data_IF_875592488540
#
_entry.id   IF_875592488540
#
_cell.length_a   1.000
_cell.length_b   1.000
_cell.length_c   1.000
_cell.angle_alpha   90.00
_cell.angle_beta   90.00
_cell.angle_gamma   90.00
#
_symmetry.space_group_name_H-M   'P 1'
#
loop_
_entity.id
_entity.type
_entity.pdbx_description
1 polymer ?
#
# COMPACT_ATOMS: atom_id res chain seq x y z
N UNK A 1 1.62 20.63 -15.13
CA UNK A 1 2.50 19.69 -15.18
C UNK A 1 2.64 19.10 -16.73
N UNK A 2 3.52 20.24 -17.13
CA UNK A 2 3.79 19.37 -18.60
C UNK A 2 4.85 18.32 -18.76
N UNK A 3 4.21 17.30 -19.52
CA UNK A 3 4.61 16.37 -19.92
C UNK A 3 5.99 16.63 -20.50
N UNK A 4 7.10 17.60 -20.21
CA UNK A 4 8.22 17.64 -20.72
C UNK A 4 9.02 16.35 -20.83
N UNK A 5 9.59 16.21 -21.50
CA UNK A 5 10.79 14.80 -21.87
C UNK A 5 11.96 15.67 -21.47
N UNK A 6 12.63 15.89 -19.98
CA UNK A 6 13.83 16.01 -19.59
C UNK A 6 14.99 14.94 -20.12
N UNK A 7 15.73 15.38 -20.50
CA UNK A 7 17.07 14.35 -20.52
C UNK A 7 17.88 15.37 -18.56
N UNK A 8 17.79 14.42 -17.91
CA UNK A 8 17.98 15.05 -16.53
C UNK A 8 19.51 15.10 -15.92
N UNK A 9 20.61 14.54 -16.65
CA UNK A 9 21.92 14.72 -16.69
C UNK A 9 22.40 15.91 -16.58
N UNK A 10 21.68 16.84 -17.16
CA UNK A 10 22.31 18.02 -17.88
C UNK A 10 21.70 18.87 -17.54
N UNK A 11 20.10 18.91 -17.33
CA UNK A 11 19.05 20.06 -16.74
C UNK A 11 18.73 20.56 -18.51
N UNK A 12 19.07 20.30 -19.50
CA UNK A 12 18.15 20.34 -20.63
C UNK A 12 17.41 19.94 -20.60
N UNK A 13 15.73 20.35 -21.33
CA UNK A 13 15.07 19.73 -21.68
C UNK A 13 14.11 20.33 -22.80
N UNK A 14 13.52 19.00 -23.51
CA UNK A 14 12.90 18.98 -24.79
C UNK A 14 11.63 18.52 -24.71
N UNK A 15 10.72 19.11 -25.67
CA UNK A 15 9.23 18.82 -25.47
C UNK A 15 8.97 17.28 -26.69
N UNK A 16 8.76 16.99 -25.67
CA UNK A 16 8.47 15.26 -26.78
C UNK A 16 7.17 15.31 -26.72
N UNK A 17 6.53 15.35 -26.34
CA UNK A 17 4.58 15.11 -26.35
C UNK A 17 4.13 15.99 -24.86
N UNK A 18 1.98 15.91 -25.14
CA UNK A 18 1.89 16.28 -24.25
C UNK A 18 0.10 15.28 -24.02
N UNK A 19 0.15 15.03 -22.78
CA UNK A 19 -0.76 13.43 -22.23
C UNK A 19 -1.86 14.94 -21.98
N UNK A 20 -2.89 14.37 -22.76
CA UNK A 20 -4.16 15.24 -22.92
C UNK A 20 -5.08 14.96 -22.59
N UNK A 21 -4.91 13.84 -21.77
CA UNK A 21 -5.58 12.78 -20.43
C UNK A 21 -5.51 13.29 -19.30
N UNK A 22 -6.56 12.68 -18.08
CA UNK A 22 -6.00 12.77 -16.70
C UNK A 22 -4.84 11.74 -16.89
N UNK A 23 -4.07 11.98 -16.00
CA UNK A 23 -2.93 11.02 -15.61
C UNK A 23 -2.94 10.19 -14.40
N UNK A 24 -2.54 9.30 -14.18
CA UNK A 24 -2.58 7.86 -13.26
C UNK A 24 -2.22 8.67 -12.23
N UNK A 25 -0.79 9.67 -11.75
CA UNK A 25 -1.08 10.06 -10.29
C UNK A 25 -1.82 11.04 -10.38
N UNK A 26 -3.11 12.03 -10.70
CA UNK A 26 -3.39 13.02 -10.52
C UNK A 26 -3.94 12.95 -8.63
N UNK A 27 -4.12 12.14 -8.23
CA UNK A 27 -4.46 11.44 -6.67
C UNK A 27 -3.65 12.71 -6.09
N UNK A 28 -1.91 12.56 -6.59
CA UNK A 28 -1.38 13.42 -5.52
C UNK A 28 -1.70 14.69 -5.67
N UNK A 29 -2.36 15.28 -7.10
CA UNK A 29 -2.55 16.58 -7.23
C UNK A 29 -3.49 17.07 -6.27
N UNK A 30 -4.51 16.46 -6.39
CA UNK A 30 -5.79 16.17 -5.89
C UNK A 30 -6.00 16.60 -4.37
N UNK A 31 -4.66 15.29 -3.26
CA UNK A 31 -4.65 15.75 -2.16
C UNK A 31 -4.04 16.95 -1.93
N UNK A 32 -3.06 17.00 -2.28
CA UNK A 32 -1.61 18.88 -1.85
C UNK A 32 -2.66 19.99 -2.16
N UNK A 33 -3.86 19.71 -3.52
CA UNK A 33 -4.16 21.12 -3.90
C UNK A 33 -5.64 21.35 -2.99
N UNK A 34 -6.24 20.04 -3.18
CA UNK A 34 -7.90 19.89 -2.54
C UNK A 34 -8.94 20.21 -3.81
N UNK A 35 -8.50 19.84 -4.78
CA UNK A 35 -9.51 19.69 -6.03
C UNK A 35 -9.64 18.47 -6.27
N UNK A 36 -11.31 18.23 -7.00
CA UNK A 36 -11.30 16.91 -7.56
C UNK A 36 -11.34 17.12 -8.90
N UNK A 37 -10.17 16.46 -9.51
CA UNK A 37 -9.56 16.91 -11.04
C UNK A 37 -10.91 16.36 -11.24
N UNK A 38 -11.12 14.80 -11.14
CA UNK A 38 -12.54 14.34 -12.37
C UNK A 38 -13.71 15.25 -12.53
N UNK A 39 -14.18 15.55 -11.23
CA UNK A 39 -15.48 16.20 -11.11
C UNK A 39 -15.25 17.50 -11.64
N UNK A 40 -13.99 18.41 -11.74
CA UNK A 40 -14.04 19.70 -12.45
C UNK A 40 -14.14 19.54 -14.01
N UNK A 41 -13.34 18.20 -14.46
CA UNK A 41 -13.31 17.39 -15.90
C UNK A 41 -14.98 17.37 -16.12
N UNK A 42 -15.25 17.01 -15.46
CA UNK A 42 -16.91 16.53 -15.55
C UNK A 42 -18.12 17.65 -15.93
N UNK A 43 -17.34 18.44 -14.92
CA UNK A 43 -18.10 20.28 -14.90
C UNK A 43 -18.18 20.98 -16.31
N UNK A 44 -16.63 21.10 -16.77
CA UNK A 44 -16.30 22.05 -17.94
C UNK A 44 -17.16 21.22 -18.92
N UNK A 45 -17.18 19.46 -18.91
CA UNK A 45 -18.19 18.95 -19.93
C UNK A 45 -19.24 18.80 -20.37
N UNK A 46 -19.81 19.59 -18.80
CA UNK A 46 -21.05 19.93 -19.12
C UNK A 46 -21.22 21.89 -19.45
N UNK A 47 -20.02 22.00 -19.82
CA UNK A 47 -20.33 23.26 -20.09
C UNK A 47 -20.52 24.66 -18.78
N UNK A 48 -19.69 24.05 -17.70
CA UNK A 48 -19.92 24.88 -16.79
C UNK A 48 -18.65 25.77 -16.45
N UNK A 49 -18.45 26.97 -15.83
CA UNK A 49 -17.12 27.94 -16.11
C UNK A 49 -16.12 27.11 -14.80
N UNK A 50 -14.99 27.26 -15.02
CA UNK A 50 -13.94 26.62 -14.04
C UNK A 50 -13.75 27.57 -12.93
N UNK A 51 -14.78 27.19 -11.54
CA UNK A 51 -14.44 28.28 -10.30
C UNK A 51 -12.88 28.61 -10.33
N UNK A 52 -12.23 27.28 -10.33
CA UNK A 52 -10.74 27.85 -9.92
C UNK A 52 -9.79 29.07 -10.20
N UNK A 53 -9.28 29.45 -9.44
CA UNK A 53 -8.19 30.62 -10.27
C UNK A 53 -7.04 30.25 -9.53
N UNK A 54 -6.15 30.14 -10.35
CA UNK A 54 -4.35 30.18 -9.92
C UNK A 54 -3.87 30.56 -8.99
N UNK A 55 -4.40 31.95 -8.50
CA UNK A 55 -4.37 32.55 -7.20
C UNK A 55 -4.72 32.12 -6.07
N UNK A 56 -5.62 31.00 -6.07
CA UNK A 56 -6.66 30.35 -4.81
C UNK A 56 -5.77 28.99 -4.42
N UNK A 57 -5.19 28.91 -5.33
CA UNK A 57 -4.77 27.00 -5.92
C UNK A 57 -2.98 27.28 -5.14
N UNK A 58 -3.00 26.80 -4.00
CA UNK A 58 -1.79 26.36 -3.38
C UNK A 58 -1.44 24.54 -2.43
N UNK A 59 -0.26 24.14 -2.89
CA UNK A 59 0.44 22.94 -2.62
C UNK A 59 0.40 23.28 -0.61
N UNK A 60 -0.62 22.41 -0.22
CA UNK A 60 -0.76 21.73 1.06
C UNK A 60 -0.04 20.87 1.68
N UNK A 61 0.92 20.68 2.55
CA UNK A 61 1.59 19.19 2.58
C UNK A 61 2.40 18.80 1.54
N UNK A 62 2.63 17.12 1.84
CA UNK A 62 2.94 16.74 0.98
C UNK A 62 2.15 15.09 0.84
N UNK A 63 2.04 14.44 -0.92
CA UNK A 63 1.81 13.73 -1.47
C UNK A 63 2.82 12.17 -1.51
N UNK A 64 2.38 10.97 -1.25
CA UNK A 64 3.26 10.44 -2.02
C UNK A 64 2.38 9.01 -2.55
N UNK A 65 2.30 8.71 -3.93
CA UNK A 65 1.51 7.72 -4.45
C UNK A 65 2.48 6.27 -4.54
N UNK A 66 1.65 4.89 -3.98
CA UNK A 66 2.52 3.85 -5.18
C UNK A 66 1.62 3.17 -5.37
N UNK A 67 1.58 3.08 -6.45
CA UNK A 67 1.14 1.98 -7.54
C UNK A 67 1.46 0.74 -6.95
N UNK A 68 0.05 0.12 -6.48
CA UNK A 68 0.15 -1.66 -6.55
C UNK A 68 0.12 -2.35 -7.93
N UNK A 69 0.65 -3.49 -8.07
CA UNK A 69 0.92 -3.88 -8.90
C UNK A 69 1.07 -5.55 -8.71
N UNK A 70 0.51 -6.31 -9.74
CA UNK A 70 0.61 -7.81 -9.92
C UNK A 70 1.86 -8.24 -10.35
N UNK A 71 2.98 -7.96 -9.68
CA UNK A 71 4.56 -8.06 -10.44
C UNK A 71 5.38 -8.91 -9.45
N UNK A 72 6.13 -9.89 -10.09
CA UNK A 72 7.79 -10.50 -9.82
C UNK A 72 8.26 -9.62 -10.14
N UNK A 73 8.60 -8.49 -8.17
CA UNK A 73 9.67 -8.21 -8.14
C UNK A 73 11.00 -8.52 -8.14
N UNK A 74 11.34 -10.01 -7.83
CA UNK A 74 12.73 -10.68 -8.31
C UNK A 74 12.90 -11.45 -9.48
N UNK A 75 11.71 -11.37 -10.23
CA UNK A 75 11.76 -11.80 -11.92
C UNK A 75 11.65 -10.89 -12.77
N UNK A 76 12.33 -10.00 -12.76
CA UNK A 76 12.11 -8.43 -13.66
C UNK A 76 11.18 -8.09 -13.72
N UNK A 77 10.20 -7.84 -12.58
CA UNK A 77 8.60 -7.68 -12.53
C UNK A 77 8.06 -8.05 -13.57
N UNK A 78 7.91 -9.19 -13.96
CA UNK A 78 7.37 -10.23 -15.16
C UNK A 78 5.60 -9.72 -14.31
N UNK A 79 4.43 -10.07 -14.88
CA UNK A 79 3.17 -9.90 -14.74
C UNK A 79 2.90 -11.18 -13.30
N UNK A 80 2.44 -10.78 -12.52
CA UNK A 80 1.83 -12.43 -12.08
C UNK A 80 0.49 -12.59 -11.68
N UNK A 81 -0.64 -12.81 -12.63
CA UNK A 81 -2.06 -13.03 -13.20
C UNK A 81 -2.05 -14.06 -11.92
N UNK A 82 -3.56 -14.06 -11.15
CA UNK A 82 -4.16 -15.37 -10.58
C UNK A 82 -5.32 -14.42 -9.37
N UNK A 83 -5.84 -15.04 -8.52
CA UNK A 83 -6.90 -14.96 -8.05
C UNK A 83 -6.38 -14.25 -6.84
N UNK A 84 -7.09 -12.98 -6.31
CA UNK A 84 -6.76 -12.75 -4.96
C UNK A 84 -7.48 -13.83 -4.08
N UNK A 85 -6.64 -13.98 -3.02
CA UNK A 85 -7.21 -14.96 -1.69
C UNK A 85 -7.92 -14.51 -0.72
N UNK A 86 -6.72 -13.69 -0.42
CA UNK A 86 -7.39 -12.49 0.54
C UNK A 86 -6.69 -11.30 0.33
N UNK A 87 -7.27 -9.96 0.56
CA UNK A 87 -7.19 -8.67 0.53
C UNK A 87 -7.64 -8.08 1.80
N UNK A 88 -6.26 -6.94 2.72
CA UNK A 88 -6.65 -6.07 3.20
C UNK A 88 -6.20 -5.07 3.15
N UNK A 89 -6.74 -3.99 2.57
CA UNK A 89 -6.62 -2.48 2.79
C UNK A 89 -6.16 -1.56 3.90
N UNK A 90 -5.16 -0.81 3.95
CA UNK A 90 -5.26 0.16 4.79
C UNK A 90 -6.27 1.23 4.76
N UNK A 91 -6.31 2.04 6.07
CA UNK A 91 -6.95 3.37 6.33
C UNK A 91 -6.25 4.00 7.35
N UNK A 92 -7.11 4.59 7.19
CA UNK A 92 -6.90 5.93 8.65
C UNK A 92 -6.74 7.50 7.56
N UNK A 93 -6.64 8.54 8.63
CA UNK A 93 -6.43 10.12 8.14
C UNK A 93 -4.91 9.58 7.15
N UNK A 94 -5.54 10.93 5.82
CA UNK A 94 -4.41 10.60 4.66
C UNK A 94 -3.91 9.86 4.37
N UNK A 95 -4.87 8.70 4.10
CA UNK A 95 -4.50 7.53 3.47
C UNK A 95 -5.80 7.38 2.95
N UNK A 96 -5.74 7.39 1.31
CA UNK A 96 -6.49 7.01 -0.04
C UNK A 96 -6.10 5.69 -0.82
N UNK A 97 -6.94 5.17 -0.82
CA UNK A 97 -6.75 3.74 -1.89
C UNK A 97 -8.32 4.18 -3.38
N UNK A 98 -7.14 3.88 -4.15
CA UNK A 98 -7.93 3.69 -5.90
C UNK A 98 -7.81 2.60 -6.19
N UNK A 99 -8.63 1.64 -5.94
CA UNK A 99 -9.12 0.35 -5.88
C UNK A 99 -10.29 0.20 -7.36
N UNK A 100 -10.02 -1.16 -7.50
CA UNK A 100 -10.84 -2.08 -7.58
C UNK A 100 -11.36 -3.62 -8.27
N UNK A 101 -10.36 -3.88 -7.11
CA UNK A 101 -10.53 -5.70 -6.85
C UNK A 101 -10.91 -6.17 -5.70
N UNK A 102 -11.03 -7.06 -5.20
CA UNK A 102 -11.83 -7.53 -4.51
C UNK A 102 -11.03 -8.61 -4.06
N UNK A 103 -11.20 -9.46 -2.82
CA UNK A 103 -11.27 -10.64 -2.27
C UNK A 103 -12.17 -12.06 -3.63
N UNK A 104 -10.81 -12.92 -4.24
CA UNK A 104 -11.66 -13.50 -5.45
C UNK A 104 -11.77 -13.29 -7.16
N UNK A 105 -11.31 -11.67 -6.83
CA UNK A 105 -10.80 -11.36 -7.85
C UNK A 105 -9.83 -11.59 -9.33
N UNK A 106 -9.96 -11.61 -10.48
CA UNK A 106 -8.94 -12.94 -11.27
C UNK A 106 -8.31 -11.57 -11.74
N UNK A 107 -6.72 -11.14 -11.82
CA UNK A 107 -6.29 -10.09 -12.30
C UNK A 107 -5.93 -10.75 -13.51
N UNK A 108 -6.74 -10.48 -14.78
CA UNK A 108 -6.46 -10.84 -16.13
C UNK A 108 -4.67 -10.93 -16.87
N UNK A 109 -4.58 -11.90 -18.13
CA UNK A 109 -3.11 -11.64 -18.38
C UNK A 109 -3.07 -10.55 -19.23
N UNK A 110 -4.26 -10.53 -19.78
CA UNK A 110 -4.36 -9.02 -21.20
C UNK A 110 -3.80 -7.70 -20.59
N UNK A 111 -4.76 -7.23 -19.44
CA UNK A 111 -4.46 -5.69 -19.20
C UNK A 111 -3.00 -5.58 -18.30
N UNK A 112 -3.64 -4.20 -18.03
CA UNK A 112 -1.94 -3.50 -16.66
C UNK A 112 -2.37 -4.48 -15.25
N UNK A 113 -0.91 -5.09 -15.12
CA UNK A 113 -1.09 -5.62 -13.90
C UNK A 113 -1.51 -4.48 -12.57
N UNK A 114 -1.89 -3.80 -12.55
CA UNK A 114 -1.69 -2.62 -11.55
C UNK A 114 -3.28 -3.15 -10.78
N UNK A 115 -2.85 -3.21 -9.70
CA UNK A 115 -4.33 -3.80 -8.56
C UNK A 115 -4.85 -2.46 -8.16
N UNK A 116 -3.97 -1.35 -7.60
CA UNK A 116 -4.89 -0.18 -7.28
C UNK A 116 -3.44 1.01 -6.68
N UNK A 117 -4.27 2.03 -6.47
CA UNK A 117 -2.95 3.45 -6.07
C UNK A 117 -3.01 3.19 -4.61
N UNK A 118 -2.36 3.21 -4.04
CA UNK A 118 -1.76 3.91 -2.59
C UNK A 118 -1.37 4.90 -2.51
N UNK A 119 -2.31 6.08 -2.04
CA UNK A 119 -1.78 7.47 -1.54
C UNK A 119 -2.15 7.67 -0.52
N UNK A 120 -1.14 8.62 0.38
CA UNK A 120 -0.99 8.94 1.96
C UNK A 120 -0.62 9.99 1.46
N UNK A 121 -1.23 11.30 2.13
CA UNK A 121 -1.32 12.90 2.24
C UNK A 121 -0.50 13.28 4.17
N UNK A 122 0.43 14.26 4.28
CA UNK A 122 0.88 14.28 5.40
C UNK A 122 1.16 15.92 5.19
N UNK A 123 1.48 16.24 6.32
CA UNK A 123 2.07 18.05 6.37
C UNK A 123 3.21 18.29 6.21
N UNK A 124 4.10 17.23 6.10
CA UNK A 124 5.73 17.12 5.89
C UNK A 124 5.64 15.89 5.01
N UNK A 125 7.00 15.69 4.07
CA UNK A 125 8.07 15.22 3.44
C UNK A 125 8.05 13.77 4.39
N UNK A 126 8.22 14.05 5.37
CA UNK A 126 8.83 13.25 6.87
C UNK A 126 7.94 12.50 7.22
N UNK A 127 6.67 13.16 7.75
CA UNK A 127 5.41 12.04 7.93
C UNK A 127 4.46 11.55 6.67
N UNK A 128 4.51 12.23 5.70
CA UNK A 128 4.17 11.22 4.72
C UNK A 128 5.12 9.73 4.06
N UNK A 129 6.37 9.70 4.47
CA UNK A 129 7.02 8.37 4.01
C UNK A 129 6.85 7.92 5.20
N UNK A 130 6.88 8.32 6.66
CA UNK A 130 6.36 7.07 7.78
C UNK A 130 4.83 6.66 7.70
N UNK A 131 4.19 7.49 7.51
CA UNK A 131 2.94 7.21 6.65
C UNK A 131 2.78 6.53 5.54
N UNK A 132 3.51 6.22 4.60
CA UNK A 132 3.39 5.15 3.34
C UNK A 132 3.87 3.89 3.92
N UNK A 133 5.39 3.88 4.80
CA UNK A 133 6.27 2.99 5.39
C UNK A 133 4.55 1.82 5.90
N UNK A 134 4.30 2.71 7.22
CA UNK A 134 3.07 2.08 8.00
C UNK A 134 2.23 1.27 6.66
N UNK A 135 0.97 1.68 6.19
CA UNK A 135 0.03 1.23 5.07
C UNK A 135 0.81 0.28 4.60
N UNK A 136 1.87 0.19 4.36
CA UNK A 136 2.12 -0.46 2.69
C UNK A 136 2.90 -1.76 3.90
N UNK A 137 2.96 -1.65 5.29
CA UNK A 137 2.98 -2.88 6.19
C UNK A 137 1.61 -3.66 6.66
N UNK A 138 0.69 -2.85 6.74
CA UNK A 138 -0.83 -3.32 6.69
C UNK A 138 -1.46 -3.86 5.12
N UNK A 139 -1.03 -2.96 4.14
CA UNK A 139 -1.68 -3.87 3.33
C UNK A 139 -1.41 -5.14 2.89
N UNK A 140 -2.00 -6.26 2.80
CA UNK A 140 -1.84 -7.40 2.59
C UNK A 140 -2.50 -7.76 1.21
N UNK A 141 -2.01 -8.58 0.43
CA UNK A 141 -2.37 -9.17 -0.54
C UNK A 141 -1.84 -10.62 -1.07
N UNK A 142 -2.74 -11.57 -0.86
CA UNK A 142 -2.15 -12.78 -0.98
C UNK A 142 -3.32 -13.42 -1.82
N UNK A 143 -2.48 -15.13 -3.27
CA UNK A 143 -2.91 -15.60 -4.04
C UNK A 143 -2.04 -15.21 -5.40
N UNK A 144 -1.30 -13.93 -5.22
CA UNK A 144 -0.54 -13.71 -6.38
C UNK A 144 0.96 -12.97 -5.84
N UNK A 145 1.97 -12.76 -6.91
CA UNK A 145 3.17 -11.68 -6.13
C UNK A 145 2.77 -10.45 -6.51
N UNK A 146 3.18 -9.49 -5.83
CA UNK A 146 2.76 -8.08 -5.76
C UNK A 146 4.59 -7.41 -5.69
N UNK A 147 4.00 -5.88 -5.74
CA UNK A 147 5.67 -5.23 -5.90
C UNK A 147 5.57 -4.49 -4.61
N UNK A 148 4.50 -4.88 -3.59
CA UNK A 148 4.32 -4.63 -1.91
C UNK A 148 5.80 -4.34 -1.10
N UNK A 149 6.37 -5.82 -1.15
CA UNK A 149 7.87 -5.48 -0.20
C UNK A 149 9.08 -5.21 -1.45
N UNK A 150 9.05 -4.55 -2.93
CA UNK A 150 9.75 -3.33 -3.39
C UNK A 150 9.67 -1.95 -2.99
N UNK A 151 8.02 -1.50 -2.82
CA UNK A 151 7.65 -0.51 -2.28
C UNK A 151 8.40 -0.25 -1.27
N UNK A 152 8.26 -1.04 0.00
CA UNK A 152 8.87 -1.03 1.05
C UNK A 152 10.25 -0.62 1.06
N UNK A 153 10.98 -1.21 0.29
CA UNK A 153 12.38 -1.17 0.12
C UNK A 153 12.68 0.55 -0.40
N UNK A 154 11.85 0.84 -1.36
CA UNK A 154 11.99 2.00 -1.55
C UNK A 154 11.85 3.03 -0.62
N UNK A 155 10.72 2.90 0.27
CA UNK A 155 10.45 3.81 1.82
C UNK A 155 11.37 3.87 2.22
N UNK A 156 12.44 2.99 2.26
CA UNK A 156 13.70 2.80 3.45
C UNK A 156 14.71 3.23 2.74
N UNK A 157 14.91 3.71 1.27
CA UNK A 157 15.94 3.95 0.73
C UNK A 157 16.59 5.28 1.08
N UNK A 158 17.43 5.34 1.64
CA UNK A 158 18.41 6.71 2.09
C UNK A 158 18.50 7.61 1.33
N UNK A 159 18.11 7.54 -0.08
CA UNK A 159 18.51 8.34 -1.26
C UNK A 159 16.83 9.17 -1.70
N UNK A 160 15.95 7.97 -1.65
CA UNK A 160 14.86 8.64 -1.19
C UNK A 160 13.75 9.50 -0.04
N UNK A 161 14.45 8.92 1.13
CA UNK A 161 14.18 9.42 2.37
C UNK A 161 14.65 11.09 2.11
N UNK A 162 16.06 11.28 1.86
CA UNK A 162 16.67 12.39 1.54
C UNK A 162 16.51 13.55 0.78
N UNK A 163 15.54 12.97 -0.46
CA UNK A 163 14.83 13.32 -1.71
C UNK A 163 16.05 13.71 -3.10
N UNK A 164 17.23 12.77 -2.74
CA UNK A 164 18.39 12.93 -3.94
C UNK A 164 17.92 11.60 -4.71
N UNK A 165 16.99 11.92 -5.36
CA UNK A 165 17.06 11.01 -6.75
C UNK A 165 16.72 11.61 -7.77
N UNK A 166 16.96 10.93 -9.18
CA UNK A 166 16.26 11.08 -10.62
C UNK A 166 16.06 9.88 -11.17
N UNK A 167 16.26 10.01 -12.59
CA UNK A 167 15.42 8.63 -13.04
C UNK A 167 16.28 7.73 -13.12
N UNK A 168 17.94 7.83 -12.52
CA UNK A 168 18.62 6.54 -12.53
C UNK A 168 18.48 6.08 -10.96
N UNK A 169 17.46 6.22 -10.34
CA UNK A 169 17.16 6.24 -9.06
C UNK A 169 17.52 4.61 -8.94
N UNK A 170 16.77 4.07 -9.55
CA UNK A 170 16.26 2.24 -9.66
C UNK A 170 17.46 2.08 -10.26
N UNK A 171 18.21 2.16 -11.10
CA UNK A 171 19.37 1.42 -11.29
C UNK A 171 21.02 2.04 -10.53
N UNK A 172 20.54 2.63 -9.84
CA UNK A 172 22.03 3.01 -8.73
C UNK A 172 21.54 2.06 -7.05
N UNK A 173 20.07 2.24 -7.41
CA UNK A 173 19.95 1.06 -5.63
C UNK A 173 19.71 -0.10 -6.23
N UNK A 174 19.70 -0.87 -7.57
CA UNK A 174 19.30 -1.89 -7.80
C UNK A 174 19.91 -2.96 -6.72
N UNK A 175 20.93 -3.09 -6.05
CA UNK A 175 21.35 -4.18 -5.21
C UNK A 175 20.69 -4.04 -3.51
N UNK A 176 20.29 -2.92 -3.43
CA UNK A 176 19.39 -2.43 -2.10
C UNK A 176 17.34 -2.81 -2.06
N UNK A 177 17.58 -2.59 -3.40
CA UNK A 177 16.48 -3.16 -3.67
C UNK A 177 15.72 -4.40 -4.44
N UNK A 178 16.88 -5.33 -4.79
CA UNK A 178 16.43 -6.29 -4.73
C UNK A 178 16.39 -7.14 -3.51
N UNK A 179 15.84 -8.32 -2.77
CA UNK A 179 15.59 -8.97 -2.33
C UNK A 179 17.58 -9.40 -1.86
N UNK A 180 17.59 -8.92 -1.03
CA UNK A 180 19.07 -9.57 -0.61
C UNK A 180 17.87 -11.01 0.24
N UNK A 181 19.45 -12.47 -0.75
CA UNK A 181 18.99 -13.67 0.11
C UNK A 181 19.52 -13.15 1.40
N UNK A 182 18.77 -13.10 2.38
CA UNK A 182 18.95 -13.31 3.49
C UNK A 182 19.28 -14.61 3.72
N UNK A 183 20.36 -15.04 4.20
CA UNK A 183 20.66 -16.19 5.09
C UNK A 183 19.55 -17.12 5.14
N UNK A 184 19.10 -18.05 4.32
CA UNK A 184 18.23 -19.04 3.98
C UNK A 184 18.59 -19.95 5.90
N UNK A 185 19.52 -19.46 6.16
CA UNK A 185 19.66 -20.48 7.88
C UNK A 185 18.64 -19.42 8.92
N UNK A 186 19.12 -18.12 8.77
CA UNK A 186 17.95 -17.59 9.67
C UNK A 186 16.67 -17.36 9.63
N UNK A 187 15.90 -17.71 8.21
CA UNK A 187 14.89 -17.52 8.30
C UNK A 187 14.73 -19.22 8.47
N UNK A 188 15.37 -19.98 8.13
CA UNK A 188 15.16 -21.50 8.61
C UNK A 188 15.06 -21.86 10.26
N UNK A 189 16.26 -20.96 10.77
CA UNK A 189 16.17 -20.62 12.32
C UNK A 189 14.64 -20.22 12.92
N UNK A 190 14.18 -18.89 12.23
CA UNK A 190 12.79 -18.25 12.46
C UNK A 190 11.31 -19.40 12.37
N UNK A 191 11.37 -19.76 11.25
CA UNK A 191 10.65 -21.34 11.59
C UNK A 191 10.91 -21.77 11.97
N UNK A 192 11.88 -22.63 12.30
CA UNK A 192 12.03 -23.07 13.57
C UNK A 192 11.79 -23.01 14.81
N UNK A 193 12.03 -21.73 15.51
CA UNK A 193 11.13 -21.40 16.51
C UNK A 193 10.07 -20.80 16.59
N UNK A 194 9.53 -20.61 15.34
CA UNK A 194 7.71 -20.77 15.29
C UNK A 194 7.12 -21.46 15.47
N UNK A 195 7.59 -22.87 15.02
CA UNK A 195 7.20 -23.68 15.11
C UNK A 195 7.12 -24.82 16.18
N UNK A 196 8.15 -24.59 17.25
CA UNK A 196 7.87 -24.86 18.22
C UNK A 196 7.79 -24.01 19.33
N UNK A 197 7.75 -22.71 18.94
CA UNK A 197 6.34 -21.89 20.48
C UNK A 197 4.83 -22.61 19.45
N UNK A 198 4.73 -23.08 18.36
CA UNK A 198 3.75 -23.41 18.45
C UNK A 198 3.23 -25.11 18.78
N UNK A 199 4.12 -25.49 18.80
CA UNK A 199 4.39 -26.84 19.19
C UNK A 199 3.89 -26.94 21.15
N UNK A 200 4.59 -25.88 21.68
CA UNK A 200 4.45 -25.94 23.04
C UNK A 200 3.14 -24.86 23.71
N UNK A 201 2.14 -24.29 22.63
CA UNK A 201 1.17 -23.56 22.77
C UNK A 201 0.06 -24.84 22.63
N UNK A 202 0.30 -25.82 21.57
CA UNK A 202 -0.34 -26.93 21.47
C UNK A 202 -0.16 -28.11 22.72
N UNK A 203 0.83 -28.25 23.31
CA UNK A 203 1.16 -28.89 24.43
C UNK A 203 0.39 -28.12 25.71
N UNK A 204 0.35 -27.10 25.89
CA UNK A 204 -0.15 -26.47 27.14
C UNK A 204 -1.91 -26.29 26.94
N UNK A 205 -2.48 -26.28 25.49
CA UNK A 205 -3.83 -26.72 25.13
C UNK A 205 -4.22 -27.76 25.69
N UNK A 206 -3.32 -28.82 25.31
CA UNK A 206 -3.80 -30.51 25.03
C UNK A 206 -3.74 -30.81 26.86
N UNK A 207 -3.24 -30.29 27.78
CA UNK A 207 -2.99 -29.73 29.14
C UNK A 207 -3.87 -29.67 30.20
N UNK A 208 -4.59 -28.69 29.68
CA UNK A 208 -5.63 -27.93 29.95
C UNK A 208 -6.88 -27.69 29.91
N UNK A 209 -7.22 -28.97 28.94
CA UNK A 209 -8.55 -29.94 28.13
C UNK A 209 -8.75 -30.34 29.92
N UNK A 210 -8.23 -30.71 30.84
CA UNK A 210 -8.77 -31.98 32.16
C UNK A 210 -9.08 -31.00 33.26
N UNK A 211 -8.57 -29.30 33.63
CA UNK A 211 -9.10 -28.86 34.87
C UNK A 211 -11.03 -28.75 34.48
N UNK A 212 -11.35 -29.49 34.89
CA UNK A 212 -12.85 -29.12 35.10
C UNK A 212 -13.05 -27.82 36.13
N UNK A 213 -13.49 -26.00 35.41
CA UNK A 213 -13.47 -25.27 35.88
C UNK A 213 -14.10 -25.36 37.06
N UNK A 214 -14.41 -25.72 38.31
CA UNK A 214 -15.26 -25.72 39.54
C UNK A 214 -14.99 -24.46 39.95
N UNK A 215 -15.01 -23.43 39.57
CA UNK A 215 -15.33 -21.89 40.04
C UNK A 215 -16.91 -22.01 40.03
N UNK A 216 -17.50 -21.02 41.02
CA UNK A 216 -18.82 -20.69 41.40
C UNK A 216 -18.92 -19.98 40.24
N UNK A 217 -20.17 -19.99 39.50
CA UNK A 217 -20.55 -19.19 37.92
C UNK A 217 -20.63 -17.98 38.90
N UNK A 218 -20.11 -16.70 38.33
CA UNK A 218 -20.68 -15.59 39.12
C UNK A 218 -22.23 -15.30 38.80
N UNK A 219 -22.96 -14.35 39.56
CA UNK A 219 -24.12 -14.22 39.60
C UNK A 219 -24.43 -13.42 38.30
N UNK A 220 -23.64 -12.06 38.00
CA UNK A 220 -24.05 -11.99 36.35
C UNK A 220 -23.74 -12.47 35.48
N UNK A 221 -23.10 -13.57 35.47
CA UNK A 221 -23.16 -14.81 34.07
C UNK A 221 -24.41 -15.87 34.06
N UNK A 222 -24.53 -16.39 35.44
CA UNK A 222 -26.28 -16.43 35.87
C UNK A 222 -27.33 -15.82 35.30
N UNK A 223 -27.07 -14.68 35.52
CA UNK A 223 -28.15 -13.60 34.86
C UNK A 223 -28.02 -13.90 33.53
N UNK A 224 -26.98 -13.41 33.03
CA UNK A 224 -26.44 -13.25 31.23
C UNK A 224 -27.40 -14.66 30.73
N UNK A 225 -26.97 -16.17 31.51
CA UNK A 225 -27.44 -17.40 30.73
C UNK A 225 -28.83 -16.97 30.88
N UNK A 226 -29.42 -17.03 31.76
CA UNK A 226 -30.73 -16.92 31.92
C UNK A 226 -31.74 -15.92 31.28
N UNK A 227 -31.15 -14.82 30.50
CA UNK A 227 -31.64 -13.66 29.47
C UNK A 227 -31.65 -13.98 28.19
N UNK A 228 -30.93 -15.00 27.91
CA UNK A 228 -30.42 -15.13 26.44
C UNK A 228 -29.11 -14.55 26.31
N UNK A 229 -28.70 -13.78 27.01
CA UNK A 229 -27.80 -12.20 26.34
C UNK A 229 -26.39 -13.01 26.03
N UNK A 230 -25.90 -14.03 26.73
CA UNK A 230 -24.49 -15.13 26.36
C UNK A 230 -25.33 -16.27 26.31
N UNK A 231 -24.58 -16.77 24.90
CA UNK A 231 -24.23 -17.86 24.27
C UNK A 231 -23.15 -18.30 24.38
N UNK A 232 -23.30 -20.10 24.99
CA UNK A 232 -22.65 -21.02 25.32
C UNK A 232 -21.55 -21.30 24.07
#
# INVERSE_FOLDING_TARGET
SSDVCSSDLDRHFYFLEMNTRLQVEHPITEEVVGVDLVKEQIRIANNEVLHLRQEDLFQRGHAIECRICAEDTENNFMPSPGIIRQLTEPNGIGVRIDSYVYEGYEIPVYYDPMIGKLIVWATTRAYAIERMRRVLYEYKITGLKTNLSYLKRIMHNPDFVKGEYNTLFIAKNARMLQRSNGNNEEIENIAMIAAYMDYLMNLEENTSTQLVDTRPISRWREFGLQKGVLRI
#
